data_IF_396359126545
#
_entry.id   IF_396359126545
#
_cell.length_a   1.000
_cell.length_b   1.000
_cell.length_c   1.000
_cell.angle_alpha   90.00
_cell.angle_beta   90.00
_cell.angle_gamma   90.00
#
_symmetry.space_group_name_H-M   'P 1'
#
loop_
_entity.id
_entity.type
_entity.pdbx_description
1 polymer ?
#
# COMPACT_ATOMS: atom_id res chain seq x y z
N UNK A 1 -15.87 -17.16 -25.87
CA UNK A 1 -14.54 -17.80 -26.36
C UNK A 1 -14.80 -19.09 -25.62
N UNK A 2 -14.38 -20.36 -26.11
CA UNK A 2 -14.40 -21.20 -25.38
C UNK A 2 -12.87 -21.99 -25.14
N UNK A 3 -11.91 -21.96 -23.94
CA UNK A 3 -10.86 -22.58 -24.06
C UNK A 3 -10.39 -23.75 -24.44
N UNK A 4 -11.35 -25.15 -23.77
CA UNK A 4 -11.28 -25.81 -24.78
C UNK A 4 -11.72 -26.25 -26.75
N UNK A 5 -11.86 -25.25 -27.04
CA UNK A 5 -12.53 -25.47 -28.66
C UNK A 5 -10.63 -24.88 -29.42
N UNK A 6 -9.76 -24.69 -29.14
CA UNK A 6 -8.42 -24.98 -29.59
C UNK A 6 -6.84 -25.70 -29.40
N UNK A 7 -6.02 -25.19 -29.70
CA UNK A 7 -4.75 -26.14 -29.05
C UNK A 7 -4.16 -25.75 -28.08
N UNK A 8 -4.94 -25.35 -27.00
CA UNK A 8 -4.36 -24.40 -25.80
C UNK A 8 -3.85 -25.79 -25.06
N UNK A 9 -2.55 -25.78 -24.83
CA UNK A 9 -1.77 -26.34 -23.46
C UNK A 9 -2.53 -26.37 -22.53
N UNK A 10 -2.85 -25.62 -22.07
CA UNK A 10 -3.64 -25.60 -20.76
C UNK A 10 -4.98 -24.99 -20.54
N UNK A 11 -6.12 -25.50 -21.28
CA UNK A 11 -7.12 -25.07 -21.12
C UNK A 11 -8.26 -24.74 -20.23
N UNK A 12 -7.57 -25.41 -18.68
CA UNK A 12 -7.80 -25.17 -17.42
C UNK A 12 -7.59 -24.10 -16.71
N UNK A 13 -6.38 -23.22 -16.80
CA UNK A 13 -6.10 -21.84 -16.64
C UNK A 13 -6.73 -20.74 -17.22
N UNK A 14 -7.32 -20.86 -18.26
CA UNK A 14 -8.14 -20.04 -18.71
C UNK A 14 -9.78 -20.01 -18.46
N UNK A 15 -10.48 -18.70 -18.22
CA UNK A 15 -11.99 -18.75 -18.33
C UNK A 15 -12.67 -18.69 -19.55
N UNK A 16 -13.37 -18.94 -19.61
CA UNK A 16 -14.50 -19.09 -21.23
C UNK A 16 -15.47 -17.82 -20.80
N UNK A 17 -15.35 -17.05 -21.94
CA UNK A 17 -15.73 -15.73 -21.99
C UNK A 17 -16.93 -15.70 -22.68
N UNK A 18 -17.61 -14.88 -22.38
CA UNK A 18 -19.03 -14.66 -23.29
C UNK A 18 -19.62 -12.90 -23.16
N UNK A 19 -20.00 -12.63 -24.91
CA UNK A 19 -20.06 -11.56 -25.25
C UNK A 19 -20.58 -10.72 -24.54
N UNK A 20 -21.10 -9.77 -24.18
CA UNK A 20 -21.51 -8.92 -22.91
C UNK A 20 -21.61 -8.99 -21.37
N UNK A 21 -20.97 -10.10 -21.14
CA UNK A 21 -20.31 -10.31 -19.70
C UNK A 21 -19.50 -9.67 -19.31
N UNK A 22 -19.35 -9.22 -18.00
CA UNK A 22 -18.07 -8.87 -17.41
C UNK A 22 -17.81 -9.64 -16.18
N UNK A 23 -16.33 -9.04 -16.09
CA UNK A 23 -15.55 -9.81 -14.96
C UNK A 23 -14.50 -8.98 -14.33
N UNK A 24 -14.28 -9.10 -13.25
CA UNK A 24 -13.13 -8.29 -12.53
C UNK A 24 -11.55 -9.23 -12.90
N UNK A 25 -10.64 -7.94 -13.55
CA UNK A 25 -9.61 -8.20 -13.41
C UNK A 25 -8.05 -7.65 -12.52
N UNK A 26 -7.37 -8.57 -11.93
CA UNK A 26 -6.83 -8.07 -11.14
C UNK A 26 -5.24 -7.77 -11.51
N UNK A 27 -4.39 -6.49 -11.67
CA UNK A 27 -3.30 -6.57 -11.75
C UNK A 27 -2.98 -6.03 -13.11
N UNK A 28 -1.92 -6.01 -13.87
CA UNK A 28 -1.44 -5.48 -14.72
C UNK A 28 -1.31 -6.47 -16.24
N UNK A 29 -1.51 -6.94 -17.52
CA UNK A 29 -1.04 -7.55 -18.56
C UNK A 29 -0.01 -8.84 -18.30
N UNK A 30 0.16 -9.54 -18.13
CA UNK A 30 1.35 -10.27 -18.67
C UNK A 30 2.27 -10.57 -19.72
N UNK A 31 3.25 -11.05 -19.30
CA UNK A 31 4.30 -10.96 -20.94
C UNK A 31 3.48 -11.64 -21.96
N UNK A 32 2.71 -12.50 -22.03
CA UNK A 32 1.78 -13.32 -22.90
C UNK A 32 0.52 -12.74 -23.17
N UNK A 33 -0.08 -11.48 -22.71
CA UNK A 33 -1.21 -10.94 -23.11
C UNK A 33 -2.10 -11.26 -22.38
N UNK A 34 -2.30 -12.30 -21.43
CA UNK A 34 -3.32 -12.30 -20.10
C UNK A 34 -3.29 -11.97 -18.99
N UNK A 35 -4.48 -11.38 -18.41
CA UNK A 35 -5.23 -10.74 -17.60
C UNK A 35 -5.51 -11.81 -17.02
N UNK A 36 -5.33 -11.88 -14.95
CA UNK A 36 -6.17 -12.69 -14.21
C UNK A 36 -6.67 -11.83 -14.00
N UNK A 37 -8.22 -12.65 -13.77
CA UNK A 37 -9.50 -12.33 -13.77
C UNK A 37 -10.78 -13.12 -12.84
N UNK A 38 -11.26 -12.65 -12.93
CA UNK A 38 -12.63 -13.01 -12.11
C UNK A 38 -14.22 -12.79 -12.64
N UNK A 39 -14.41 -14.19 -12.90
CA UNK A 39 -16.17 -14.08 -13.53
C UNK A 39 -16.95 -13.73 -12.21
N UNK A 40 -18.26 -13.12 -12.63
CA UNK A 40 -18.94 -12.85 -11.81
C UNK A 40 -20.08 -13.95 -10.85
N UNK A 41 -19.44 -15.43 -11.09
CA UNK A 41 -19.75 -16.41 -10.47
C UNK A 41 -18.54 -16.94 -9.55
N UNK A 42 -17.47 -15.90 -9.25
CA UNK A 42 -16.62 -16.17 -8.09
C UNK A 42 -15.16 -17.03 -9.18
N UNK A 43 -15.55 -17.67 -10.04
CA UNK A 43 -14.38 -18.22 -11.16
C UNK A 43 -12.79 -17.37 -11.35
N UNK A 44 -12.31 -18.04 -10.73
CA UNK A 44 -10.94 -17.32 -11.59
C UNK A 44 -9.86 -17.72 -12.26
N UNK A 45 -8.97 -17.12 -12.78
CA UNK A 45 -8.49 -18.19 -14.17
C UNK A 45 -7.93 -16.34 -15.00
N UNK A 46 -6.82 -17.02 -16.08
CA UNK A 46 -6.68 -16.11 -17.34
C UNK A 46 -7.72 -15.83 -18.23
N UNK A 47 -7.27 -14.49 -18.52
CA UNK A 47 -8.49 -13.95 -19.58
C UNK A 47 -7.66 -13.17 -20.27
N UNK A 48 -7.61 -13.80 -22.02
CA UNK A 48 -7.19 -13.38 -22.93
C UNK A 48 -7.60 -11.81 -23.07
N UNK A 49 -6.52 -10.93 -23.26
CA UNK A 49 -6.37 -9.37 -23.60
C UNK A 49 -7.29 -9.50 -24.84
N UNK A 50 -6.87 -9.85 -26.06
CA UNK A 50 -8.12 -9.49 -26.94
C UNK A 50 -9.42 -10.22 -26.99
N UNK A 51 -10.29 -10.14 -25.82
CA UNK A 51 -11.49 -10.65 -25.61
C UNK A 51 -12.14 -10.19 -24.98
N UNK A 52 -11.46 -8.64 -24.40
CA UNK A 52 -12.06 -7.42 -23.14
C UNK A 52 -11.74 -6.47 -23.56
N UNK A 53 -12.44 -5.53 -22.87
CA UNK A 53 -12.69 -3.72 -23.35
C UNK A 53 -12.70 -3.33 -21.84
N UNK A 54 -11.46 -2.65 -21.51
CA UNK A 54 -11.82 -1.77 -19.93
C UNK A 54 -12.89 -0.84 -20.34
N UNK A 55 -14.16 -0.92 -19.41
CA UNK A 55 -14.92 0.15 -19.14
C UNK A 55 -14.33 1.01 -19.05
N UNK A 56 -14.98 1.91 -19.81
CA UNK A 56 -14.57 3.35 -19.39
C UNK A 56 -15.56 4.40 -18.47
N UNK A 57 -15.13 5.31 -18.12
CA UNK A 57 -16.01 5.78 -16.39
C UNK A 57 -17.20 6.37 -16.63
N UNK A 58 -17.90 6.75 -17.78
CA UNK A 58 -19.15 6.54 -18.04
C UNK A 58 -20.04 5.34 -18.30
N UNK A 59 -19.37 4.19 -18.41
CA UNK A 59 -20.34 2.69 -18.51
C UNK A 59 -19.98 2.39 -17.10
N UNK A 60 -18.93 2.41 -16.42
CA UNK A 60 -19.40 1.79 -14.78
C UNK A 60 -20.24 2.54 -13.96
N UNK A 61 -21.00 4.14 -14.30
CA UNK A 61 -22.20 4.21 -13.68
C UNK A 61 -23.51 3.89 -14.45
N UNK A 62 -23.47 3.04 -15.49
CA UNK A 62 -25.07 2.22 -15.70
C UNK A 62 -24.69 0.69 -14.86
N UNK A 63 -23.67 0.47 -14.47
CA UNK A 63 -22.85 -0.33 -13.81
C UNK A 63 -23.40 -1.05 -12.26
N UNK A 64 -23.14 0.58 -10.93
CA UNK A 64 -23.99 0.47 -10.02
C UNK A 64 -25.71 0.94 -10.23
N UNK A 65 -26.14 0.92 -11.34
CA UNK A 65 -27.83 1.21 -11.69
C UNK A 65 -28.25 0.11 -11.83
N UNK A 66 -27.75 -1.16 -11.91
CA UNK A 66 -28.27 -2.78 -11.87
C UNK A 66 -28.13 -3.50 -11.39
N UNK A 67 -27.54 -3.66 -10.39
CA UNK A 67 -26.81 -4.17 -9.06
C UNK A 67 -28.19 -3.87 -7.63
N UNK A 68 -29.28 -3.18 -8.13
CA UNK A 68 -30.10 -3.01 -7.17
C UNK A 68 -31.61 -3.82 -7.80
N UNK A 69 -31.93 -4.69 -9.12
CA UNK A 69 -33.04 -4.70 -9.10
C UNK A 69 -33.02 -6.50 -9.41
N UNK A 70 -31.85 -6.79 -8.62
CA UNK A 70 -32.07 -8.62 -8.70
C UNK A 70 -31.88 -9.14 -7.30
N UNK A 71 -33.50 -8.52 -6.46
CA UNK A 71 -34.34 -9.49 -5.70
C UNK A 71 -35.55 -8.57 -5.41
N UNK A 72 -36.32 -8.46 -6.20
CA UNK A 72 -37.43 -8.59 -5.97
C UNK A 72 -38.70 -8.59 -6.57
N UNK A 73 -38.83 -9.81 -7.20
CA UNK A 73 -39.91 -10.01 -7.99
C UNK A 73 -41.41 -9.81 -7.25
N UNK A 74 -42.24 -9.04 -7.56
CA UNK A 74 -43.96 -9.36 -7.75
C UNK A 74 -44.89 -8.44 -7.74
N UNK A 75 -45.03 -7.64 -9.24
CA UNK A 75 -46.37 -7.60 -9.16
C UNK A 75 -46.91 -5.51 -10.05
N UNK A 76 -47.27 -6.38 -11.29
CA UNK A 76 -47.99 -4.66 -11.71
C UNK A 76 -47.51 -3.94 -12.22
N UNK A 77 -47.66 -2.84 -13.48
CA UNK A 77 -48.28 -3.28 -14.15
C UNK A 77 -48.09 -1.69 -15.42
N UNK A 78 -47.90 -2.06 -16.77
CA UNK A 78 -48.38 -1.63 -17.90
C UNK A 78 -48.27 0.18 -17.86
N UNK A 79 -47.74 0.89 -18.56
CA UNK A 79 -48.00 1.69 -20.07
C UNK A 79 -46.81 2.53 -20.58
N UNK A 80 -46.88 1.73 -21.74
CA UNK A 80 -46.81 3.16 -22.81
C UNK A 80 -45.47 4.05 -23.55
N UNK A 81 -44.63 4.41 -23.77
CA UNK A 81 -44.49 4.57 -25.14
C UNK A 81 -43.40 6.01 -25.36
N UNK A 82 -43.30 6.13 -26.67
CA UNK A 82 -42.52 7.47 -27.03
C UNK A 82 -41.25 8.19 -26.03
N UNK A 83 -40.26 8.50 -27.08
CA UNK A 83 -39.69 8.30 -28.50
C UNK A 83 -38.79 9.84 -28.68
N UNK A 84 -37.07 9.38 -29.01
CA UNK A 84 -36.79 9.82 -30.19
C UNK A 84 -36.46 11.76 -30.43
N UNK A 85 -35.46 11.49 -30.29
CA UNK A 85 -34.82 12.68 -31.17
C UNK A 85 -34.39 14.08 -31.19
N UNK A 86 -33.26 14.74 -30.72
CA UNK A 86 -32.39 15.68 -31.07
C UNK A 86 -32.94 16.16 -33.10
N UNK A 87 -32.87 17.85 -33.12
CA UNK A 87 -31.77 18.62 -32.76
C UNK A 87 -31.99 19.68 -33.31
N UNK A 88 -30.90 21.08 -32.16
CA UNK A 88 -30.71 22.03 -33.38
C UNK A 88 -30.75 23.43 -33.29
N UNK A 89 -29.68 24.13 -32.90
CA UNK A 89 -29.18 25.63 -32.76
C UNK A 89 -29.99 26.55 -32.62
N UNK A 90 -28.71 27.98 -32.39
CA UNK A 90 -29.00 28.99 -32.24
C UNK A 90 -29.04 30.17 -31.15
N UNK A 91 -28.31 30.40 -30.82
CA UNK A 91 -27.35 31.73 -31.17
C UNK A 91 -28.46 32.87 -29.94
N UNK A 92 -27.58 33.92 -28.94
CA UNK A 92 -27.55 35.17 -28.60
C UNK A 92 -28.00 35.73 -27.50
N UNK A 93 -27.10 36.36 -26.56
CA UNK A 93 -27.57 37.50 -25.71
C UNK A 93 -27.48 37.87 -24.28
N UNK A 94 -26.89 38.31 -23.56
CA UNK A 94 -26.22 39.47 -22.75
C UNK A 94 -27.47 39.74 -21.50
N UNK A 95 -26.91 39.43 -20.52
CA UNK A 95 -26.73 41.00 -19.80
C UNK A 95 -25.89 40.74 -18.28
N UNK A 96 -24.94 42.13 -18.03
CA UNK A 96 -24.34 42.60 -16.69
C UNK A 96 -25.02 42.72 -15.40
N UNK A 97 -24.15 42.58 -14.45
CA UNK A 97 -24.25 43.49 -13.54
C UNK A 97 -23.14 42.88 -12.59
N UNK A 98 -22.94 43.44 -11.41
CA UNK A 98 -21.54 43.59 -10.65
C UNK A 98 -22.32 43.41 -9.23
N UNK A 99 -21.09 42.72 -8.53
CA UNK A 99 -20.40 43.04 -6.86
C UNK A 99 -19.43 42.09 -6.71
N UNK A 100 -18.39 42.49 -6.50
CA UNK A 100 -17.54 42.65 -5.24
C UNK A 100 -16.58 41.55 -4.91
N UNK A 101 -15.33 41.20 -4.84
CA UNK A 101 -14.29 40.61 -4.66
C UNK A 101 -14.48 40.83 -2.65
N UNK A 102 -13.36 39.48 -2.30
CA UNK A 102 -12.22 38.95 -2.61
C UNK A 102 -11.49 38.12 -2.15
N UNK A 103 -10.69 37.35 -3.31
CA UNK A 103 -9.70 36.24 -3.13
C UNK A 103 -9.53 35.09 -2.27
N UNK A 104 -9.30 34.23 -2.58
CA UNK A 104 -8.60 33.22 -2.31
C UNK A 104 -7.92 32.31 -3.96
N UNK A 105 -6.67 32.23 -4.52
CA UNK A 105 -6.00 31.93 -5.88
C UNK A 105 -6.21 30.45 -5.10
N UNK A 106 -6.93 29.89 -6.27
CA UNK A 106 -6.57 28.65 -6.04
C UNK A 106 -6.54 28.36 -7.99
N UNK A 107 -5.00 28.68 -8.18
CA UNK A 107 -4.76 27.71 -9.52
C UNK A 107 -5.02 27.37 -10.35
N UNK A 108 -5.58 26.32 -10.92
CA UNK A 108 -6.21 25.28 -11.62
C UNK A 108 -4.65 25.65 -12.71
N UNK A 109 -4.06 24.45 -12.99
CA UNK A 109 -3.06 24.33 -14.06
C UNK A 109 -2.84 22.54 -14.29
N UNK A 110 -3.65 21.61 -15.45
CA UNK A 110 -3.31 21.05 -16.29
C UNK A 110 -1.63 20.84 -16.49
N UNK A 111 -1.19 19.55 -16.10
CA UNK A 111 0.02 18.90 -16.92
C UNK A 111 -0.04 17.68 -17.08
N UNK A 112 0.04 17.39 -18.13
CA UNK A 112 0.62 16.15 -19.05
C UNK A 112 0.50 14.70 -18.60
N UNK A 113 0.01 13.71 -18.38
CA UNK A 113 1.14 11.95 -19.01
C UNK A 113 2.44 12.00 -18.95
N UNK A 114 2.78 11.70 -17.64
CA UNK A 114 3.94 10.89 -17.44
C UNK A 114 3.79 10.18 -15.93
N UNK A 115 3.43 8.88 -16.34
CA UNK A 115 3.22 7.81 -14.81
C UNK A 115 4.81 7.82 -14.65
N UNK A 116 4.81 8.50 -13.33
CA UNK A 116 5.76 7.92 -12.19
C UNK A 116 5.58 8.97 -11.22
N UNK A 117 4.86 9.24 -10.32
CA UNK A 117 5.55 9.56 -8.59
C UNK A 117 4.51 9.60 -7.86
N UNK A 118 4.11 7.90 -7.44
CA UNK A 118 3.41 7.92 -5.61
C UNK A 118 4.33 8.29 -5.13
N UNK A 119 5.16 9.36 -4.90
CA UNK A 119 6.04 9.75 -3.86
C UNK A 119 5.60 11.27 -3.57
N UNK A 120 4.87 11.42 -2.59
CA UNK A 120 5.36 12.63 -1.82
C UNK A 120 6.38 12.75 -1.36
N UNK A 121 7.02 13.78 -2.25
CA UNK A 121 8.79 13.61 -1.55
C UNK A 121 8.43 14.81 -0.53
N UNK A 122 7.58 15.95 -0.40
CA UNK A 122 7.11 16.47 0.41
C UNK A 122 6.76 15.81 1.95
N UNK A 123 6.45 14.16 2.06
CA UNK A 123 7.11 13.70 3.46
C UNK A 123 8.21 13.65 3.25
N UNK A 124 9.23 13.41 2.95
CA UNK A 124 10.96 13.94 3.16
C UNK A 124 11.25 14.52 3.70
N UNK A 125 10.90 15.25 5.27
CA UNK A 125 11.12 16.56 5.90
C UNK A 125 12.61 16.96 4.84
N UNK A 126 13.30 18.09 5.31
CA UNK A 126 14.81 18.04 4.82
C UNK A 126 15.41 18.00 5.60
N UNK A 127 15.48 17.69 6.79
CA UNK A 127 16.58 16.68 7.39
C UNK A 127 16.66 15.00 7.67
N UNK A 128 15.52 14.53 6.63
CA UNK A 128 15.78 13.21 6.72
C UNK A 128 16.72 12.59 5.38
N UNK A 129 17.42 12.26 5.90
CA UNK A 129 18.13 10.91 4.96
C UNK A 129 17.70 10.27 4.02
N UNK A 130 17.64 10.69 2.84
CA UNK A 130 16.80 9.53 1.55
C UNK A 130 17.35 7.87 1.61
N UNK A 131 16.22 7.57 1.94
CA UNK A 131 16.02 5.94 2.29
C UNK A 131 15.53 4.98 1.23
N UNK A 132 16.15 3.69 0.91
CA UNK A 132 15.72 3.04 -0.41
C UNK A 132 14.42 2.55 0.03
N UNK A 133 13.74 1.95 -0.82
CA UNK A 133 12.28 1.92 -0.74
C UNK A 133 12.13 0.17 -1.57
N UNK A 134 11.14 -0.56 -1.09
CA UNK A 134 10.37 -1.71 -1.80
C UNK A 134 11.60 -2.87 -1.84
N UNK A 135 12.16 -2.99 -0.71
CA UNK A 135 13.18 -3.81 -0.62
C UNK A 135 12.23 -5.87 -0.71
N UNK A 136 12.83 -6.06 -1.28
CA UNK A 136 12.04 -7.64 -1.91
C UNK A 136 13.23 -8.70 -1.57
N UNK A 137 12.91 -9.98 -1.40
CA UNK A 137 13.54 -11.10 -1.10
C UNK A 137 13.59 -11.81 -2.56
N UNK A 138 14.18 -11.85 -3.19
CA UNK A 138 14.43 -12.15 -4.75
C UNK A 138 14.37 -13.51 -4.58
N UNK A 139 15.51 -13.99 -3.88
CA UNK A 139 15.43 -15.77 -3.44
C UNK A 139 16.53 -15.84 -1.99
N UNK A 140 15.66 -17.04 -1.48
CA UNK A 140 16.19 -17.73 -0.43
C UNK A 140 16.79 -19.35 -0.96
N UNK A 141 17.70 -19.30 -0.55
CA UNK A 141 18.99 -20.24 -0.41
C UNK A 141 18.70 -21.11 1.09
N UNK A 142 19.84 -22.06 1.03
CA UNK A 142 19.75 -22.59 2.43
C UNK A 142 20.97 -22.21 3.27
N UNK A 143 21.48 -21.66 3.02
CA UNK A 143 22.35 -20.75 3.48
C UNK A 143 23.06 -18.93 3.33
N UNK A 144 22.34 -18.63 2.52
CA UNK A 144 22.24 -17.26 1.12
C UNK A 144 21.08 -16.95 1.05
N UNK A 145 21.17 -15.21 0.83
CA UNK A 145 19.68 -14.82 0.31
C UNK A 145 20.53 -13.70 -0.90
N UNK A 146 19.07 -13.77 -2.23
CA UNK A 146 19.22 -12.60 -2.61
C UNK A 146 18.18 -11.86 -2.37
N UNK A 147 18.46 -10.03 -2.11
CA UNK A 147 17.81 -9.57 -1.97
C UNK A 147 18.03 -8.26 -3.00
N UNK A 148 16.77 -7.41 -3.42
CA UNK A 148 16.57 -5.78 -3.84
C UNK A 148 16.00 -4.94 -3.72
N UNK A 149 16.24 -3.53 -4.21
CA UNK A 149 15.52 -2.49 -3.59
C UNK A 149 15.52 -1.65 -4.38
N UNK A 150 14.52 -0.26 -4.33
CA UNK A 150 14.57 0.35 -5.23
C UNK A 150 15.40 1.82 -4.52
N UNK A 151 15.93 2.35 -5.49
CA UNK A 151 17.00 3.69 -5.16
C UNK A 151 16.31 4.41 -4.28
N UNK A 152 17.25 5.41 -3.51
CA UNK A 152 16.35 6.14 -2.53
C UNK A 152 15.81 7.25 -3.65
N UNK A 153 14.66 8.04 -3.16
CA UNK A 153 13.85 8.92 -4.12
C UNK A 153 14.65 10.73 -3.09
N UNK A 154 15.63 11.07 -4.00
CA UNK A 154 16.23 12.18 -3.99
C UNK A 154 16.02 13.53 -3.89
N UNK A 155 15.37 14.47 -2.88
CA UNK A 155 14.45 15.64 -3.26
C UNK A 155 15.19 16.82 -4.07
N UNK A 156 15.55 17.38 -4.80
CA UNK A 156 15.94 18.45 -5.53
C UNK A 156 17.01 19.24 -4.64
N UNK A 157 18.03 19.09 -4.28
CA UNK A 157 19.09 20.36 -3.53
C UNK A 157 19.48 20.10 -2.64
N UNK A 158 18.65 18.37 -1.80
CA UNK A 158 19.48 17.41 -0.70
C UNK A 158 20.80 17.34 -1.14
N UNK A 159 21.44 16.74 -1.88
CA UNK A 159 22.59 16.19 -2.08
C UNK A 159 22.66 14.88 -3.08
N UNK A 160 23.99 14.32 -2.90
CA UNK A 160 24.26 12.94 -3.29
C UNK A 160 24.01 11.82 -2.76
N UNK A 161 23.89 10.53 -3.11
CA UNK A 161 23.53 9.52 -1.94
C UNK A 161 25.35 8.77 -3.02
N UNK A 162 26.03 8.20 -2.12
CA UNK A 162 26.87 7.98 -2.21
C UNK A 162 26.64 6.43 -2.35
N UNK A 163 26.41 5.32 -1.62
CA UNK A 163 26.12 4.08 -1.56
C UNK A 163 25.11 3.25 -0.72
N UNK A 164 24.95 2.23 -0.98
CA UNK A 164 23.92 1.75 0.14
C UNK A 164 24.75 0.14 0.74
N UNK A 165 24.80 0.81 2.34
CA UNK A 165 25.12 -0.45 3.36
C UNK A 165 24.19 -1.38 3.26
N UNK A 166 24.36 -2.89 3.19
CA UNK A 166 23.81 -3.85 3.17
C UNK A 166 23.85 -3.99 4.88
N UNK A 167 22.98 -4.02 5.88
CA UNK A 167 23.05 -4.92 7.05
C UNK A 167 22.19 -5.98 7.23
N UNK A 168 23.12 -7.01 8.39
CA UNK A 168 22.31 -8.32 8.82
C UNK A 168 22.36 -7.89 10.31
N UNK A 169 21.63 -7.97 11.14
CA UNK A 169 21.10 -7.41 12.65
C UNK A 169 22.04 -6.69 12.86
N UNK A 170 21.63 -5.57 12.07
CA UNK A 170 22.77 -4.01 12.41
C UNK A 170 24.08 -3.82 11.60
N UNK A 171 24.77 -4.97 11.83
CA UNK A 171 25.95 -5.27 10.93
C UNK A 171 26.35 -5.27 9.53
N UNK A 172 27.19 -4.09 9.55
CA UNK A 172 27.23 -4.02 7.80
C UNK A 172 27.94 -5.14 7.08
N UNK A 173 27.59 -6.28 6.42
CA UNK A 173 28.01 -6.96 5.76
C UNK A 173 28.37 -7.07 4.12
N UNK A 174 28.15 -5.91 3.46
CA UNK A 174 28.56 -5.27 2.09
C UNK A 174 28.10 -3.67 1.93
N UNK A 175 28.57 -3.42 1.27
CA UNK A 175 28.79 -1.66 0.35
C UNK A 175 28.21 -1.64 -1.03
N UNK A 176 27.40 -1.15 -1.41
CA UNK A 176 27.07 -1.39 -3.06
C UNK A 176 26.80 0.18 -3.18
N UNK A 177 27.78 0.71 -4.51
CA UNK A 177 28.13 1.65 -4.79
C UNK A 177 27.12 2.42 -5.51
N UNK A 178 26.39 3.79 -5.23
CA UNK A 178 24.95 4.43 -5.88
C UNK A 178 24.86 4.57 -7.24
N UNK A 179 23.89 4.40 -8.37
CA UNK A 179 23.78 4.10 -9.59
C UNK A 179 24.09 3.14 -10.06
N UNK A 180 24.68 1.56 -8.95
CA UNK A 180 24.40 0.63 -9.48
C UNK A 180 23.50 0.05 -9.95
N UNK A 181 23.67 -1.69 -9.72
CA UNK A 181 23.05 -2.47 -9.47
C UNK A 181 22.20 -2.36 -7.81
N UNK A 182 20.28 -1.99 -7.63
CA UNK A 182 20.35 -2.17 -6.15
C UNK A 182 19.60 -3.65 -5.73
N UNK A 183 20.41 -4.57 -6.23
CA UNK A 183 20.85 -6.43 -5.64
C UNK A 183 22.01 -6.22 -4.70
N UNK A 184 22.10 -7.26 -4.03
CA UNK A 184 22.95 -7.91 -2.62
C UNK A 184 22.62 -9.47 -2.66
N UNK A 185 23.86 -10.05 -3.08
CA UNK A 185 23.79 -11.64 -2.34
C UNK A 185 24.68 -11.50 -0.77
N UNK A 186 23.83 -12.21 0.17
CA UNK A 186 24.21 -11.99 1.70
C UNK A 186 24.41 -13.51 2.12
N UNK A 187 25.27 -13.95 1.97
CA UNK A 187 26.01 -15.52 2.47
C UNK A 187 26.29 -15.90 4.10
N UNK A 188 26.68 -17.10 3.98
CA UNK A 188 26.88 -17.53 5.24
C UNK A 188 25.66 -17.07 6.68
N UNK A 189 24.41 -17.69 6.43
CA UNK A 189 23.41 -17.25 6.92
C UNK A 189 22.85 -18.30 7.10
N UNK A 190 22.38 -18.80 8.55
CA UNK A 190 21.72 -20.05 9.40
C UNK A 190 20.04 -19.93 9.46
N UNK A 191 19.37 -20.03 8.16
CA UNK A 191 18.10 -19.25 7.89
C UNK A 191 16.96 -20.40 7.94
N UNK A 192 17.65 -21.77 8.79
CA UNK A 192 17.09 -22.90 9.01
C UNK A 192 16.45 -23.01 10.71
N UNK A 193 17.67 -22.19 10.99
CA UNK A 193 17.38 -21.90 12.89
C UNK A 193 17.36 -20.86 13.40
N UNK A 194 17.91 -19.71 12.71
CA UNK A 194 17.61 -18.21 12.62
C UNK A 194 16.74 -17.57 11.94
N UNK A 195 16.10 -16.41 12.66
CA UNK A 195 15.74 -15.28 12.40
C UNK A 195 16.67 -14.17 12.01
N UNK A 196 16.83 -13.53 10.94
CA UNK A 196 17.64 -12.19 10.34
C UNK A 196 16.56 -11.30 9.80
N UNK A 197 17.44 -9.91 10.44
CA UNK A 197 16.96 -8.86 10.09
C UNK A 197 17.70 -8.18 8.53
N UNK A 198 17.33 -8.21 7.42
CA UNK A 198 18.20 -7.28 6.92
C UNK A 198 17.46 -6.02 6.67
N UNK A 199 18.79 -5.16 6.34
CA UNK A 199 17.93 -3.50 6.58
C UNK A 199 18.82 -2.95 5.42
N UNK A 200 18.48 -2.20 4.57
CA UNK A 200 19.21 -1.59 3.53
C UNK A 200 19.18 0.09 3.89
N UNK A 201 20.55 0.78 4.69
CA UNK A 201 21.01 1.97 4.46
C UNK A 201 21.70 3.02 3.26
N UNK A 202 20.91 3.99 2.69
CA UNK A 202 22.02 4.85 2.17
C UNK A 202 22.93 5.88 2.69
N UNK A 203 23.89 6.01 2.18
CA UNK A 203 24.68 6.31 2.67
C UNK A 203 25.25 7.50 2.29
N UNK A 204 25.34 9.02 3.12
CA UNK A 204 25.13 10.16 2.70
C UNK A 204 26.32 10.90 2.99
N UNK A 205 26.71 12.26 2.60
CA UNK A 205 27.92 13.29 3.68
C UNK A 205 27.23 13.76 4.32
N UNK A 206 25.50 13.33 4.40
CA UNK A 206 25.09 13.94 5.73
C UNK A 206 24.48 12.76 6.72
N UNK A 207 24.90 11.76 6.85
CA UNK A 207 25.35 10.21 7.24
C UNK A 207 24.51 9.17 6.80
N UNK A 208 23.82 8.23 7.40
CA UNK A 208 23.12 7.23 6.62
C UNK A 208 21.45 7.40 7.36
N UNK A 209 20.68 6.50 6.31
CA UNK A 209 19.42 6.93 6.18
C UNK A 209 19.22 5.64 7.89
N UNK A 210 17.74 5.67 8.30
CA UNK A 210 17.03 4.93 9.05
C UNK A 210 16.98 3.33 8.61
N UNK A 211 17.35 2.45 9.28
CA UNK A 211 17.84 1.10 8.80
C UNK A 211 16.25 0.45 8.87
N UNK A 212 15.37 1.21 9.89
CA UNK A 212 14.08 0.25 9.36
C UNK A 212 12.84 1.23 8.52
N UNK A 213 13.55 2.05 8.17
CA UNK A 213 12.31 2.43 6.58
C UNK A 213 12.63 1.53 5.34
N UNK A 214 13.92 0.79 5.67
CA UNK A 214 13.87 -0.11 4.30
C UNK A 214 14.32 -1.66 5.31
N UNK A 215 13.71 -2.19 5.45
CA UNK A 215 13.69 -3.66 6.04
C UNK A 215 12.99 -4.74 6.26
N UNK A 216 13.48 -6.02 6.13
CA UNK A 216 12.59 -7.27 6.01
C UNK A 216 13.29 -7.97 6.86
N UNK A 217 12.46 -9.41 7.74
CA UNK A 217 12.71 -10.50 7.84
C UNK A 217 13.18 -12.02 7.38
N UNK A 218 14.25 -12.71 7.49
CA UNK A 218 14.79 -13.51 6.51
C UNK A 218 14.62 -14.71 7.79
N UNK A 219 14.35 -16.13 6.94
CA UNK A 219 14.82 -17.53 7.89
C UNK A 219 13.97 -18.27 8.91
N UNK A 220 14.05 -18.49 9.68
CA UNK A 220 12.89 -19.31 10.53
C UNK A 220 12.22 -18.50 11.08
N UNK A 221 10.81 -18.90 11.30
CA UNK A 221 9.59 -18.17 12.17
C UNK A 221 9.32 -16.79 11.97
N UNK A 222 9.72 -16.31 10.77
CA UNK A 222 8.87 -15.37 9.88
C UNK A 222 7.47 -15.40 9.77
N UNK A 223 6.79 -14.31 10.38
CA UNK A 223 5.45 -14.10 9.72
C UNK A 223 5.24 -12.46 9.61
N UNK A 224 4.01 -12.30 9.33
CA UNK A 224 3.79 -11.01 9.07
C UNK A 224 3.27 -9.97 10.21
N UNK A 225 3.34 -10.04 10.98
CA UNK A 225 3.02 -8.98 12.44
C UNK A 225 4.34 -8.72 12.53
N UNK A 226 4.35 -6.96 12.67
CA UNK A 226 5.46 -6.61 13.80
C UNK A 226 6.00 -7.38 15.09
N UNK A 227 6.66 -6.89 15.64
CA UNK A 227 8.01 -7.37 16.63
C UNK A 227 7.73 -6.24 17.34
N UNK A 228 7.96 -6.74 18.92
CA UNK A 228 8.48 -5.56 19.91
C UNK A 228 7.93 -4.29 20.23
N UNK A 229 6.74 -3.87 19.78
CA UNK A 229 5.86 -2.74 20.44
C UNK A 229 6.19 -2.17 21.35
N UNK A 230 6.62 -1.03 21.46
CA UNK A 230 7.13 -0.46 22.81
C UNK A 230 6.44 1.13 22.39
N UNK A 231 5.99 1.13 24.33
CA UNK A 231 5.21 2.20 24.49
C UNK A 231 6.19 3.26 25.30
N UNK A 232 6.97 4.68 24.89
CA UNK A 232 7.17 5.56 25.56
C UNK A 232 6.71 7.14 25.79
N UNK A 233 7.02 8.29 26.36
CA UNK A 233 6.30 9.19 26.13
C UNK A 233 4.62 9.69 26.48
N UNK A 234 4.67 8.42 27.76
CA UNK A 234 2.90 8.32 27.90
C UNK A 234 2.51 9.56 28.60
N UNK A 235 1.33 10.57 28.44
CA UNK A 235 1.02 11.23 29.09
C UNK A 235 -0.25 11.47 29.84
N UNK A 236 -1.02 12.27 29.92
CA UNK A 236 -2.38 12.40 30.71
C UNK A 236 -3.08 12.57 29.14
N UNK A 237 -2.57 13.17 27.83
CA UNK A 237 -3.74 12.67 26.92
C UNK A 237 -2.66 12.30 25.37
N UNK A 238 -1.15 11.21 25.56
CA UNK A 238 -0.75 11.44 24.49
C UNK A 238 0.33 9.90 24.93
N UNK A 239 0.54 9.24 24.00
CA UNK A 239 1.64 7.89 24.02
C UNK A 239 2.81 8.26 22.55
N UNK A 240 3.64 8.13 22.49
CA UNK A 240 4.48 7.37 21.54
C UNK A 240 4.14 5.84 21.16
N UNK A 241 4.13 5.13 20.40
CA UNK A 241 4.10 3.86 20.07
C UNK A 241 4.88 3.50 19.05
N UNK A 242 5.93 2.41 19.22
CA UNK A 242 6.78 2.16 17.65
C UNK A 242 6.95 0.61 17.99
N UNK A 243 6.96 -0.03 16.53
CA UNK A 243 7.46 -1.49 16.25
C UNK A 243 8.83 -1.67 15.87
N UNK A 244 8.89 -2.83 15.59
CA UNK A 244 9.70 -3.72 15.00
C UNK A 244 9.08 -4.01 13.55
N UNK A 245 9.09 -3.58 12.23
CA UNK A 245 8.22 -4.21 11.29
C UNK A 245 8.89 -5.24 10.58
N UNK A 246 8.16 -6.29 10.61
CA UNK A 246 8.68 -7.40 9.57
C UNK A 246 9.19 -7.64 8.27
N UNK A 247 8.49 -6.76 8.03
CA UNK A 247 8.81 -6.08 6.16
C UNK A 247 8.50 -4.33 6.07
N UNK A 248 9.48 -3.79 5.63
CA UNK A 248 8.98 -1.79 5.67
C UNK A 248 7.90 -1.88 5.20
N UNK A 249 7.82 -2.90 3.56
CA UNK A 249 6.74 -2.20 2.80
C UNK A 249 5.43 -2.71 2.96
N UNK A 250 5.14 -3.00 4.46
CA UNK A 250 3.64 -2.99 4.75
C UNK A 250 3.36 -1.57 5.79
N UNK A 251 1.65 -1.45 4.99
CA UNK A 251 1.56 -0.83 6.27
C UNK A 251 0.68 -1.19 7.22
N UNK A 252 0.33 -0.66 8.44
CA UNK A 252 0.05 -1.05 9.44
C UNK A 252 -1.32 -0.16 9.85
N UNK A 253 -2.19 -0.85 10.29
CA UNK A 253 -3.49 -0.40 11.16
C UNK A 253 -3.63 -0.70 12.27
N UNK A 254 -3.84 0.86 12.69
CA UNK A 254 -3.72 0.61 14.50
C UNK A 254 -5.25 0.93 15.50
N UNK A 255 -5.21 -0.03 15.84
CA UNK A 255 -6.40 -0.53 16.47
C UNK A 255 -6.47 -0.04 18.05
N UNK A 256 -7.47 1.12 18.75
CA UNK A 256 -7.06 1.34 20.04
C UNK A 256 -8.64 1.00 20.64
N UNK A 257 -8.31 0.17 21.94
CA UNK A 257 -9.24 -0.59 22.43
C UNK A 257 -10.29 -1.78 21.47
N UNK A 258 -9.79 -2.16 20.37
CA UNK A 258 -10.47 -2.69 19.36
C UNK A 258 -11.14 -2.00 18.40
N UNK A 259 -11.27 -0.71 18.76
CA UNK A 259 -11.89 0.19 17.25
C UNK A 259 -10.70 0.36 16.22
N UNK A 260 -10.92 0.65 14.70
CA UNK A 260 -10.00 1.03 13.83
C UNK A 260 -9.37 2.40 14.35
N UNK A 261 -8.07 3.09 14.14
CA UNK A 261 -7.79 4.27 14.96
C UNK A 261 -7.26 4.92 13.92
N UNK A 262 -6.20 4.63 13.43
CA UNK A 262 -5.41 5.50 12.19
C UNK A 262 -4.98 4.09 11.50
N UNK A 263 -4.15 4.40 10.08
CA UNK A 263 -3.53 3.64 9.28
C UNK A 263 -2.10 4.44 8.89
N UNK A 264 -0.96 3.57 9.48
CA UNK A 264 0.32 3.96 9.00
C UNK A 264 1.06 3.51 7.84
N UNK A 265 1.44 4.67 7.19
CA UNK A 265 2.03 4.35 5.60
C UNK A 265 3.39 3.00 5.92
N UNK A 266 3.58 2.39 4.66
CA UNK A 266 5.14 2.05 4.39
C UNK A 266 5.74 2.72 4.50
N UNK A 267 6.89 1.83 5.02
CA UNK A 267 8.30 2.57 5.62
C UNK A 267 8.46 3.84 7.18
N UNK A 268 6.89 3.39 7.86
CA UNK A 268 6.88 3.86 8.90
C UNK A 268 7.03 3.12 10.63
N UNK A 269 7.19 3.33 11.30
CA UNK A 269 7.25 2.12 12.57
C UNK A 269 6.87 2.81 13.44
N UNK A 270 6.70 4.28 13.61
CA UNK A 270 5.86 4.89 14.69
C UNK A 270 5.02 5.59 14.60
N UNK A 271 4.63 5.90 15.44
CA UNK A 271 2.46 6.37 15.71
C UNK A 271 2.66 7.00 17.55
N UNK A 272 2.10 8.50 16.86
CA UNK A 272 2.35 9.34 18.02
C UNK A 272 0.77 9.37 18.30
N UNK A 273 -0.17 8.80 19.24
CA UNK A 273 -1.38 9.26 19.93
C UNK A 273 -1.54 10.52 20.40
N UNK A 274 -2.43 11.24 20.25
CA UNK A 274 -2.87 12.75 20.63
C UNK A 274 -4.68 12.37 21.33
N UNK A 275 -5.04 13.39 22.32
CA UNK A 275 -6.32 13.45 23.08
C UNK A 275 -6.83 12.20 23.62
N UNK A 276 -6.07 11.54 24.48
CA UNK A 276 -6.15 10.55 25.31
C UNK A 276 -7.11 10.86 26.05
N UNK A 277 -7.89 9.87 26.79
CA UNK A 277 -8.73 10.08 28.17
C UNK A 277 -7.22 9.63 29.21
N UNK A 278 -7.39 10.63 29.88
CA UNK A 278 -6.67 10.48 31.26
C UNK A 278 -7.12 9.35 32.03
N UNK A 279 -6.23 8.45 32.77
CA UNK A 279 -6.06 7.97 33.60
C UNK A 279 -6.73 6.53 33.21
N UNK A 280 -6.62 6.28 31.87
CA UNK A 280 -7.31 5.14 31.13
C UNK A 280 -6.49 4.10 30.63
N UNK A 281 -6.44 2.22 30.37
CA UNK A 281 -6.08 1.79 30.19
C UNK A 281 -6.47 1.79 28.58
N UNK A 282 -5.28 1.43 27.77
CA UNK A 282 -5.36 1.53 26.46
C UNK A 282 -4.56 0.21 26.16
N UNK A 283 -5.75 -0.60 24.99
CA UNK A 283 -5.05 -1.54 24.37
C UNK A 283 -4.80 -1.42 22.64
N UNK A 284 -3.74 -0.87 22.79
CA UNK A 284 -2.87 -0.87 21.42
C UNK A 284 -2.72 -2.07 20.46
N UNK A 285 -3.33 -2.52 19.27
CA UNK A 285 -2.85 -3.70 18.62
C UNK A 285 -2.52 -3.00 16.78
N UNK A 286 -1.35 -3.31 16.40
CA UNK A 286 -0.52 -3.07 15.21
C UNK A 286 -0.63 -4.10 14.12
N UNK A 287 -1.92 -4.04 13.01
CA UNK A 287 -2.01 -5.17 12.00
C UNK A 287 -1.31 -4.78 10.36
N UNK A 288 -0.33 -5.30 10.14
CA UNK A 288 0.01 -5.65 9.46
C UNK A 288 -1.02 -5.75 8.18
N UNK A 289 -0.38 -4.78 6.91
CA UNK A 289 -0.86 -4.73 5.77
C UNK A 289 0.05 -5.09 4.72
N UNK A 290 0.55 -5.87 4.42
CA UNK A 290 0.88 -6.49 3.28
C UNK A 290 -0.21 -5.61 1.63
N UNK A 291 0.64 -5.08 0.85
CA UNK A 291 -0.21 -4.72 -0.44
C UNK A 291 -0.24 -6.11 -1.56
N UNK A 292 0.89 -6.72 -1.43
CA UNK A 292 0.64 -8.49 -1.99
C UNK A 292 0.72 -9.44 -0.70
N UNK A 293 -0.09 -10.79 -1.04
CA UNK A 293 0.07 -11.57 -0.13
C UNK A 293 1.45 -12.03 -1.03
N UNK A 294 2.55 -12.44 0.61
CA UNK A 294 3.46 -13.04 0.77
C UNK A 294 3.19 -15.09 0.68
N UNK A 295 3.18 -15.03 -0.56
CA UNK A 295 3.45 -17.01 -0.90
C UNK A 295 4.51 -17.30 -0.65
N UNK A 296 5.96 -16.53 0.22
CA UNK A 296 6.96 -17.14 -0.10
C UNK A 296 6.84 -17.92 1.75
N UNK A 297 5.94 -16.80 2.49
CA UNK A 297 5.44 -17.73 3.69
C UNK A 297 4.36 -18.81 4.11
N UNK A 298 4.74 -19.67 4.82
CA UNK A 298 3.60 -20.79 5.19
C UNK A 298 2.51 -20.09 5.48
N UNK A 299 0.82 -20.66 5.07
CA UNK A 299 -0.15 -19.81 5.83
C UNK A 299 -0.41 -19.55 7.58
N UNK A 300 0.04 -20.38 8.06
CA UNK A 300 -0.16 -20.05 8.97
C UNK A 300 0.60 -18.72 9.93
N UNK A 301 1.64 -18.61 9.10
CA UNK A 301 2.90 -17.32 9.33
C UNK A 301 2.00 -15.83 8.49
N UNK A 302 1.44 -16.41 7.18
CA UNK A 302 1.02 -15.49 6.51
C UNK A 302 -0.27 -14.52 7.59
N UNK A 303 -1.50 -15.29 8.38
CA UNK A 303 -2.29 -15.22 9.02
C UNK A 303 -1.80 -14.65 10.42
N UNK A 304 -0.81 -14.72 10.79
CA UNK A 304 -0.06 -13.87 12.13
C UNK A 304 0.14 -12.54 11.54
N UNK A 305 -0.44 -11.75 11.86
CA UNK A 305 -0.30 -10.54 11.14
C UNK A 305 -0.65 -9.70 12.01
N UNK A 306 -1.31 -9.53 13.33
CA UNK A 306 -1.13 -8.71 14.24
C UNK A 306 -0.11 -8.78 15.58
N UNK A 307 0.23 -7.73 16.04
CA UNK A 307 1.06 -7.56 17.35
C UNK A 307 -0.12 -6.36 18.65
N UNK A 308 0.33 -6.70 19.88
CA UNK A 308 -0.47 -6.00 20.74
C UNK A 308 0.17 -5.57 21.52
N UNK A 309 0.06 -4.71 22.57
CA UNK A 309 0.49 -3.83 23.24
C UNK A 309 -0.29 -3.38 24.20
N UNK A 310 -0.46 -3.00 25.66
CA UNK A 310 -1.36 -2.70 26.51
C UNK A 310 -0.19 -1.19 27.23
N UNK A 311 -1.09 -0.44 27.71
CA UNK A 311 -1.15 0.83 28.34
C UNK A 311 -1.26 1.49 29.52
N UNK A 312 -0.99 2.45 30.13
CA UNK A 312 -2.17 3.30 30.99
C UNK A 312 -1.79 4.39 30.61
N UNK A 313 -2.52 5.92 30.33
CA UNK A 313 -2.53 7.27 30.14
C UNK A 313 -2.23 7.61 31.93
N UNK A 314 -1.51 8.95 32.00
CA UNK A 314 -1.00 9.36 33.24
C UNK A 314 -2.56 10.29 33.92
N UNK A 315 -2.71 10.37 34.81
CA UNK A 315 -3.75 11.58 35.65
C UNK A 315 -3.53 12.21 35.42
N UNK A 316 -4.90 13.06 35.20
CA UNK A 316 -5.07 14.49 35.41
C UNK A 316 -4.33 15.36 36.13
N UNK A 317 -3.44 16.16 36.01
CA UNK A 317 -2.17 16.96 36.89
C UNK A 317 -3.25 17.90 37.44
N UNK A 318 -3.36 17.56 39.11
CA UNK A 318 -3.90 18.88 39.67
C UNK A 318 -2.56 19.59 39.86
N UNK A 319 -3.00 20.48 39.21
CA UNK A 319 -1.69 21.66 39.29
C UNK A 319 -1.22 21.82 41.11
N UNK A 320 -0.25 21.44 41.27
CA UNK A 320 0.79 21.48 42.12
C UNK A 320 0.89 23.36 42.43
N UNK A 321 -0.29 23.66 43.86
CA UNK A 321 0.03 25.06 44.16
C UNK A 321 1.48 25.09 44.35
N UNK A 322 2.18 26.27 43.52
CA UNK A 322 3.53 26.91 44.04
C UNK A 322 3.59 27.56 45.68
N UNK A 323 4.51 27.29 45.63
CA UNK A 323 4.85 27.64 47.39
C UNK A 323 4.91 28.99 47.27
#
# INVERSE_FOLDING_TARGET
YNPYEGPNENPEAELPLKAGKYLYVYGDMDEDGFYEGELMDGRRGLVPSNFVALLQDEELFLFHSVDTEMDNNLLNSDVSHRGLQLPGDGVLRDSKTESLLPSHTEATMYNNGTGILDVNIDEIGEDIVPYPRKINLIKQLAKSVIIGWESAAVPPGWGTVNSYNVLVDKEVRSNVPFGGRTKALIEKLNLANVTYRISIQSVTDRGVSDELRCTLLVGRDVCVAPCHLKVDNITQMSAEVSWLPSNSNYSHMIFLNEEEYDMVKACSYKYQFFNLKPCMVCRMKAVAQPHQVPWQLPLEQREKKESVVEFCTLPAGLISPSV
#
